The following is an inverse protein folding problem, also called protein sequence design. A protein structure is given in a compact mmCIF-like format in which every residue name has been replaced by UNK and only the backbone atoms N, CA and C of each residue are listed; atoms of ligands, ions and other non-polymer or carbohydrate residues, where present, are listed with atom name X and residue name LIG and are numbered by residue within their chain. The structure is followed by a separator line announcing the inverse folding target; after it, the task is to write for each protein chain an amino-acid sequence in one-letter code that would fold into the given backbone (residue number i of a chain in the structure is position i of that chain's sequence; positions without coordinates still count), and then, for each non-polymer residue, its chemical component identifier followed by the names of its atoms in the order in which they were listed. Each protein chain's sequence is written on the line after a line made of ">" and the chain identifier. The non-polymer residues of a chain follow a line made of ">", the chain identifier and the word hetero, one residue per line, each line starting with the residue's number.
data_IF_439426378111
#
_entry.id   IF_439426378111
#
_cell.length_a   1.000
_cell.length_b   1.000
_cell.length_c   1.000
_cell.angle_alpha   90.00
_cell.angle_beta   90.00
_cell.angle_gamma   90.00
#
_symmetry.space_group_name_H-M   'P 1'
#
loop_
_entity.id
_entity.type
_entity.pdbx_description
1 polymer ?
#
# COMPACT_ATOMS: atom_id res chain seq x y z
N UNK A 1 -21.89 3.69 12.58
CA UNK A 1 -21.38 3.23 11.90
C UNK A 1 -21.15 1.67 11.48
N UNK A 2 -21.76 1.33 10.66
CA UNK A 2 -21.98 -0.16 10.12
C UNK A 2 -21.17 -1.00 10.58
N UNK A 3 -20.90 -1.95 11.49
CA UNK A 3 -19.70 -2.64 11.69
C UNK A 3 -19.78 -3.68 10.84
N UNK A 4 -19.11 -4.13 9.54
CA UNK A 4 -19.30 -4.85 8.71
C UNK A 4 -17.90 -5.78 9.04
N UNK A 5 -17.42 -6.68 9.85
CA UNK A 5 -16.21 -7.57 9.79
C UNK A 5 -15.71 -8.25 8.51
N UNK A 6 -16.67 -8.86 7.93
CA UNK A 6 -16.69 -9.29 6.26
C UNK A 6 -16.16 -8.22 5.47
N UNK A 7 -16.79 -6.90 5.54
CA UNK A 7 -16.33 -5.87 4.98
C UNK A 7 -14.67 -5.10 5.25
N UNK A 8 -14.29 -5.50 6.20
CA UNK A 8 -13.06 -4.84 6.76
C UNK A 8 -12.00 -6.67 6.37
N UNK A 9 -12.67 -7.73 6.61
CA UNK A 9 -11.32 -8.50 6.07
C UNK A 9 -11.73 -8.58 4.72
N UNK A 10 -12.59 -8.46 3.87
CA UNK A 10 -11.60 -8.13 2.39
C UNK A 10 -11.14 -7.06 1.79
N UNK A 11 -10.66 -5.69 2.88
CA UNK A 11 -10.41 -4.75 2.67
C UNK A 11 -9.17 -4.99 3.05
N UNK A 12 -8.57 -5.87 3.89
CA UNK A 12 -6.99 -6.25 4.52
C UNK A 12 -6.72 -7.11 3.38
N UNK A 13 -7.41 -8.14 3.17
CA UNK A 13 -6.73 -9.02 2.03
C UNK A 13 -6.30 -8.31 0.54
N UNK A 14 -7.17 -7.12 0.29
CA UNK A 14 -6.98 -6.32 -1.15
C UNK A 14 -5.79 -5.39 -0.90
N UNK A 15 -5.40 -5.23 0.19
CA UNK A 15 -4.16 -4.23 0.63
C UNK A 15 -3.41 -5.35 0.46
N UNK A 16 -3.22 -6.63 1.10
CA UNK A 16 -1.98 -7.51 1.24
C UNK A 16 -1.98 -8.12 0.43
N UNK A 17 -2.99 -8.23 -0.73
CA UNK A 17 -2.44 -8.67 -2.07
C UNK A 17 -1.62 -7.69 -2.85
N UNK A 18 -1.62 -6.27 -2.55
CA UNK A 18 -1.14 -4.76 -3.06
C UNK A 18 0.18 -5.14 -2.52
N UNK A 19 0.42 -5.70 -1.22
CA UNK A 19 1.52 -5.88 -0.35
C UNK A 19 2.68 -6.54 -1.37
N UNK A 20 2.10 -7.58 -1.19
CA UNK A 20 3.01 -8.98 -1.38
C UNK A 20 3.26 -9.02 -3.40
N UNK A 21 3.07 -8.08 -3.90
CA UNK A 21 2.86 -7.59 -5.35
C UNK A 21 4.25 -6.13 -5.32
N UNK A 22 4.72 -5.95 -3.99
CA UNK A 22 5.72 -5.16 -3.77
C UNK A 22 6.97 -5.99 -3.41
N UNK A 23 6.90 -6.89 -3.03
CA UNK A 23 7.93 -8.16 -2.65
C UNK A 23 8.92 -8.99 -4.11
N UNK A 24 7.76 -8.83 -5.32
CA UNK A 24 8.18 -9.32 -6.22
C UNK A 24 8.59 -8.09 -7.38
N UNK A 25 7.61 -7.08 -7.16
CA UNK A 25 8.21 -5.79 -7.98
C UNK A 25 8.38 -4.31 -7.18
N UNK A 26 9.26 -4.49 -6.27
CA UNK A 26 9.58 -3.32 -5.66
C UNK A 26 9.13 -1.76 -5.84
N UNK A 27 10.09 -1.53 -7.40
CA UNK A 27 9.60 -0.30 -8.14
C UNK A 27 7.97 -0.39 -9.05
N UNK A 28 7.00 -1.15 -8.84
CA UNK A 28 6.07 -1.00 -9.48
C UNK A 28 4.99 0.32 -8.94
N UNK A 29 5.21 0.67 -8.20
CA UNK A 29 4.59 1.84 -7.56
C UNK A 29 5.26 3.11 -7.98
N UNK A 30 4.48 4.12 -8.25
CA UNK A 30 4.69 5.87 -8.19
C UNK A 30 5.59 6.52 -7.33
N UNK A 31 7.17 7.17 -8.19
CA UNK A 31 7.41 7.59 -7.27
C UNK A 31 6.75 9.12 -6.25
N UNK A 32 6.94 9.18 -5.20
CA UNK A 32 6.31 10.55 -5.00
C UNK A 32 7.23 11.75 -4.91
N UNK A 33 6.82 12.78 -4.46
CA UNK A 33 7.64 13.89 -4.82
C UNK A 33 8.66 14.04 -3.23
N UNK A 34 8.52 13.18 -2.74
CA UNK A 34 9.57 13.14 -1.22
C UNK A 34 10.51 12.11 -1.74
N UNK A 35 11.54 11.81 -1.54
CA UNK A 35 12.75 11.47 -2.32
C UNK A 35 12.80 10.01 -1.09
N UNK A 36 12.72 8.75 -2.27
CA UNK A 36 12.81 7.16 -1.57
C UNK A 36 11.35 6.64 -1.48
N UNK A 37 10.43 7.64 -1.71
CA UNK A 37 8.85 7.37 -1.25
C UNK A 37 8.25 7.16 -2.23
N UNK A 38 7.78 5.81 -2.19
CA UNK A 38 6.59 5.52 -3.81
C UNK A 38 5.04 5.20 -3.15
N UNK A 39 4.24 4.89 -4.08
CA UNK A 39 2.77 4.83 -3.95
C UNK A 39 2.11 3.60 -4.24
N UNK A 40 2.14 2.38 -4.41
CA UNK A 40 0.87 1.36 -4.81
C UNK A 40 -0.81 1.57 -4.23
N UNK A 41 -1.42 1.40 -5.22
CA UNK A 41 -2.92 1.51 -4.96
C UNK A 41 -3.38 0.10 -4.94
N UNK A 42 -4.03 -0.38 -3.93
CA UNK A 42 -4.81 -1.48 -3.78
C UNK A 42 -5.83 -1.69 -5.01
N UNK A 43 -6.57 -2.69 -5.50
CA UNK A 43 -6.94 -2.83 -6.49
C UNK A 43 -8.34 -2.61 -6.54
N UNK A 44 -9.03 -3.67 -6.00
CA UNK A 44 -10.91 -3.24 -5.47
C UNK A 44 -11.12 -1.85 -4.44
N UNK A 45 -10.29 -1.75 -3.54
CA UNK A 45 -10.63 -0.76 -2.14
C UNK A 45 -9.89 0.44 -2.45
N UNK A 46 -8.76 0.94 -3.40
CA UNK A 46 -8.08 1.90 -3.84
C UNK A 46 -7.97 2.23 -2.93
N UNK A 47 -6.74 2.19 -1.67
CA UNK A 47 -6.35 2.16 -0.60
C UNK A 47 -4.97 2.40 -1.02
N UNK A 48 -4.10 3.44 -0.76
CA UNK A 48 -2.91 3.83 -0.95
C UNK A 48 -1.78 3.24 -0.13
N UNK A 49 -0.85 2.79 -0.77
CA UNK A 49 0.21 2.27 0.05
C UNK A 49 1.33 3.22 -0.17
N UNK A 50 1.60 3.46 0.53
CA UNK A 50 3.02 4.50 0.88
C UNK A 50 4.08 3.50 1.21
N UNK A 51 5.25 3.84 0.66
CA UNK A 51 6.22 2.46 0.74
C UNK A 51 7.64 3.51 0.40
N UNK A 52 8.76 2.86 0.93
CA UNK A 52 9.76 2.91 0.67
C UNK A 52 10.89 1.62 0.16
N UNK A 53 12.10 1.40 -0.71
CA UNK A 53 12.43 0.53 -1.06
C UNK A 53 13.82 0.58 -0.78
N UNK A 54 14.66 -0.21 0.14
CA UNK A 54 15.89 -0.62 0.82
C UNK A 54 16.32 -1.64 0.05
N UNK A 55 17.20 -0.99 -1.26
CA UNK A 55 17.86 -1.96 -1.64
C UNK A 55 19.30 -2.95 -1.04
N UNK A 56 19.74 -1.91 0.08
CA UNK A 56 20.81 -2.39 0.91
C UNK A 56 20.40 -3.60 1.60
N UNK A 57 19.46 -3.27 2.56
CA UNK A 57 18.68 -4.49 2.98
C UNK A 57 17.65 -5.07 2.51
N UNK A 58 17.46 -4.91 0.97
CA UNK A 58 17.03 -6.14 0.44
C UNK A 58 15.33 -5.83 0.86
N UNK A 59 14.58 -5.08 1.57
CA UNK A 59 13.49 -5.17 2.05
C UNK A 59 12.33 -3.90 1.72
N UNK A 60 11.12 -4.21 1.40
CA UNK A 60 10.32 -3.29 1.16
C UNK A 60 9.66 -2.55 2.44
N UNK A 61 9.69 -1.38 2.48
CA UNK A 61 9.47 -0.71 4.03
C UNK A 61 8.11 0.07 3.83
N UNK A 62 6.91 -0.89 3.93
CA UNK A 62 5.36 0.06 4.11
C UNK A 62 5.14 1.56 5.28
N UNK A 63 5.04 2.56 5.17
CA UNK A 63 5.42 3.81 5.80
C UNK A 63 3.83 4.18 5.89
N UNK A 64 2.84 4.01 4.94
CA UNK A 64 1.97 4.49 5.93
C UNK A 64 0.60 3.34 4.77
N UNK A 65 -0.78 2.97 5.08
CA UNK A 65 -1.75 2.92 4.53
C UNK A 65 -2.78 3.48 4.42
N UNK A 66 -3.28 4.62 3.52
CA UNK A 66 -4.38 5.37 3.86
C UNK A 66 -5.65 5.37 2.55
N UNK A 67 -6.80 5.25 3.52
CA UNK A 67 -8.36 5.25 2.77
C UNK A 67 -8.28 6.62 1.40
N UNK A 68 -8.67 6.31 0.58
CA UNK A 68 -8.70 6.82 -0.61
C UNK A 68 -9.08 8.42 -0.50
N UNK A 69 -10.31 8.58 0.40
CA UNK A 69 -11.08 9.57 0.79
C UNK A 69 -10.41 10.32 2.03
N UNK A 70 -9.16 9.81 2.62
CA UNK A 70 -9.11 10.57 3.26
C UNK A 70 -7.63 11.14 2.38
N UNK A 71 -7.63 12.63 2.90
CA UNK A 71 -7.18 13.72 2.23
C UNK A 71 -5.50 13.92 3.20
N UNK A 72 -4.55 13.66 3.27
CA UNK A 72 -3.27 14.32 3.51
C UNK A 72 -2.95 15.58 3.31
#
# INVERSE_FOLDING_TARGET
>A
MLRNPRGAANVEADIQTAIGRLSVHPFSGRAQGEAGVRKAVSSRYRYRVFYAVDNAASVVQVLAILHPSRQS
#
